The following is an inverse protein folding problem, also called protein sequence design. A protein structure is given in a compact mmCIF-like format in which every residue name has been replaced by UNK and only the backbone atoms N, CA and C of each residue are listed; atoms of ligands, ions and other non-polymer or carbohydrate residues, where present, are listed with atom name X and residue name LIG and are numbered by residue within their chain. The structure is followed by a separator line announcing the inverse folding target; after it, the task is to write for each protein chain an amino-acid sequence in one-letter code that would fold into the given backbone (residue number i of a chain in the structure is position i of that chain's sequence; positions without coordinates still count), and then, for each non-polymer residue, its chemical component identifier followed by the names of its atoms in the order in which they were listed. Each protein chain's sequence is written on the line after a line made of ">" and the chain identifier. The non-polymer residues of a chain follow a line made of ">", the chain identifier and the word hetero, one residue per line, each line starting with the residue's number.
data_IF_053305935149
#
_entry.id   IF_053305935149
#
_cell.length_a   1.000
_cell.length_b   1.000
_cell.length_c   1.000
_cell.angle_alpha   90.00
_cell.angle_beta   90.00
_cell.angle_gamma   90.00
#
_symmetry.space_group_name_H-M   'P 1'
#
loop_
_entity.id
_entity.type
_entity.pdbx_description
1 polymer ?
#
# COMPACT_ATOMS: atom_id res chain seq x y z
N UNK A 1 -15.79 -2.40 -3.05
CA UNK A 1 -16.67 -1.28 -3.03
C UNK A 1 -16.55 -0.68 -1.65
N UNK A 2 -17.20 -1.84 -0.79
CA UNK A 2 -17.67 -2.02 0.60
C UNK A 2 -17.02 -0.78 1.65
N UNK A 3 -14.94 -1.87 1.25
CA UNK A 3 -14.31 -1.01 2.00
C UNK A 3 -14.10 0.59 1.84
N UNK A 4 -14.51 0.86 0.51
CA UNK A 4 -13.67 2.53 0.20
C UNK A 4 -14.61 3.15 0.29
N UNK A 5 -15.83 2.91 0.37
CA UNK A 5 -17.44 4.08 0.51
C UNK A 5 -17.30 3.79 2.32
N UNK A 6 -16.84 2.85 2.78
CA UNK A 6 -17.29 2.85 4.46
C UNK A 6 -15.74 3.81 4.99
N UNK A 7 -14.60 3.78 4.20
CA UNK A 7 -13.72 4.59 4.52
C UNK A 7 -13.85 6.25 4.12
N UNK A 8 -14.64 6.30 3.38
CA UNK A 8 -15.33 7.37 3.27
C UNK A 8 -15.88 7.87 3.60
N UNK A 9 -17.31 7.30 4.48
CA UNK A 9 -18.12 7.56 5.36
C UNK A 9 -18.12 7.48 6.78
N UNK A 10 -16.95 7.07 7.01
CA UNK A 10 -16.55 7.04 8.35
C UNK A 10 -15.56 8.15 8.97
N UNK A 11 -14.38 8.52 7.75
CA UNK A 11 -13.20 9.27 7.99
C UNK A 11 -13.48 10.69 7.09
N UNK A 12 -15.17 11.09 6.19
CA UNK A 12 -15.27 12.37 5.59
C UNK A 12 -14.69 13.28 6.42
N UNK A 13 -14.85 13.95 7.45
CA UNK A 13 -14.91 14.50 8.64
C UNK A 13 -13.69 14.81 9.11
N UNK A 14 -12.72 13.77 9.56
CA UNK A 14 -11.65 13.87 10.32
C UNK A 14 -10.09 14.17 9.14
N UNK A 15 -10.36 13.81 7.98
CA UNK A 15 -9.04 14.12 7.18
C UNK A 15 -9.67 15.13 6.27
N UNK A 16 -8.62 16.03 5.90
CA UNK A 16 -8.51 16.97 4.78
C UNK A 16 -8.48 16.14 3.43
N UNK A 17 -7.63 14.75 3.42
CA UNK A 17 -6.92 13.99 2.22
C UNK A 17 -7.03 12.90 2.34
N UNK A 18 -7.60 11.62 1.76
CA UNK A 18 -7.67 10.60 2.01
C UNK A 18 -7.04 9.98 0.13
N UNK A 19 -5.90 8.65 0.53
CA UNK A 19 -5.55 8.09 -0.84
C UNK A 19 -6.15 6.99 -0.73
N UNK A 20 -6.30 6.70 -1.96
CA UNK A 20 -6.75 5.10 -1.87
C UNK A 20 -5.61 4.65 -3.15
N UNK A 21 -4.67 3.72 -2.47
CA UNK A 21 -3.52 3.07 -2.84
C UNK A 21 -4.28 1.31 -2.53
N UNK A 22 -3.67 -0.05 -3.19
CA UNK A 22 -3.06 -1.15 -3.27
C UNK A 22 -1.85 -1.34 -2.14
N UNK A 23 -2.18 -2.58 -1.46
CA UNK A 23 -1.29 -2.87 -0.29
C UNK A 23 0.35 -3.31 -1.01
N UNK A 24 0.50 -3.16 -1.68
CA UNK A 24 1.70 -3.51 -2.63
C UNK A 24 2.21 -2.01 -3.73
N UNK A 25 1.51 -0.87 -3.50
CA UNK A 25 1.87 0.17 -3.80
C UNK A 25 2.47 1.46 -2.73
N UNK A 26 3.48 2.29 -3.55
CA UNK A 26 3.77 2.86 -2.74
C UNK A 26 4.05 4.87 -3.10
N UNK A 27 3.05 5.44 -2.62
CA UNK A 27 3.06 6.84 -3.38
C UNK A 27 4.30 7.48 -2.82
N UNK A 28 5.13 7.68 -3.75
CA UNK A 28 6.66 8.14 -4.10
C UNK A 28 6.61 9.49 -4.31
N UNK A 29 6.36 10.93 -3.48
CA UNK A 29 7.22 12.01 -3.98
C UNK A 29 8.54 12.02 -4.10
N UNK A 30 8.34 12.78 -5.51
CA UNK A 30 9.92 12.51 -6.26
C UNK A 30 10.55 13.98 -6.43
N UNK A 31 9.77 15.10 -6.16
CA UNK A 31 10.46 16.38 -6.65
C UNK A 31 11.08 16.73 -5.21
N UNK A 32 9.74 16.61 -3.95
CA UNK A 32 10.06 17.00 -2.45
C UNK A 32 9.35 16.12 -1.62
N UNK A 33 10.09 15.94 -0.72
CA UNK A 33 10.35 15.02 0.60
C UNK A 33 9.06 15.15 1.27
N UNK A 34 8.37 16.58 1.02
CA UNK A 34 7.54 16.64 2.22
C UNK A 34 5.81 16.67 1.43
N UNK A 35 4.97 15.67 1.55
CA UNK A 35 3.80 15.16 1.58
C UNK A 35 2.76 16.68 1.20
N UNK A 36 3.07 17.18 2.37
CA UNK A 36 2.47 18.04 3.02
C UNK A 36 2.37 19.41 2.17
N UNK A 37 3.49 19.73 1.35
CA UNK A 37 3.73 20.73 1.20
C UNK A 37 3.39 20.23 -0.60
N UNK A 38 3.65 18.71 -1.07
CA UNK A 38 2.79 18.46 -2.50
C UNK A 38 1.45 18.58 -2.32
N UNK A 39 0.37 18.08 -1.27
CA UNK A 39 -0.76 18.81 -1.06
C UNK A 39 -1.20 20.04 -0.72
N UNK A 40 -0.48 20.74 -0.24
CA UNK A 40 -0.79 22.36 -0.27
C UNK A 40 -0.73 23.07 -1.71
N UNK A 41 0.69 22.48 -2.53
CA UNK A 41 0.29 23.09 -4.17
C UNK A 41 -0.73 22.64 -4.91
N UNK A 42 -1.81 21.31 -4.76
CA UNK A 42 -3.16 21.29 -4.75
C UNK A 42 -4.42 21.58 -4.19
N UNK A 43 -4.49 23.26 -3.04
CA UNK A 43 -5.52 24.00 -2.63
C UNK A 43 -6.69 24.16 -3.88
N UNK A 44 -6.24 23.99 -4.75
CA UNK A 44 -7.63 24.21 -5.72
C UNK A 44 -7.77 23.33 -6.50
N UNK A 45 -7.31 21.96 -6.26
CA UNK A 45 -8.18 20.54 -6.89
C UNK A 45 -8.52 19.52 -5.35
N UNK A 46 -9.83 19.21 -5.60
CA UNK A 46 -10.58 18.05 -4.92
C UNK A 46 -10.22 17.22 -5.03
N UNK A 47 -9.40 16.07 -6.03
CA UNK A 47 -8.58 14.81 -6.53
C UNK A 47 -7.52 15.35 -6.98
N UNK A 48 -6.50 14.10 -6.29
CA UNK A 48 -5.46 14.32 -7.46
C UNK A 48 -4.64 12.99 -7.78
N UNK A 49 -4.87 12.96 -9.31
CA UNK A 49 -4.56 11.21 -9.75
C UNK A 49 -2.71 11.24 -9.96
N UNK A 50 -2.54 10.27 -9.38
CA UNK A 50 -1.12 9.73 -9.44
C UNK A 50 -1.22 8.52 -10.34
N UNK A 51 -0.08 8.36 -11.42
CA UNK A 51 0.24 7.72 -12.14
C UNK A 51 1.35 6.60 -11.94
N UNK A 52 1.01 5.37 -12.07
CA UNK A 52 1.77 4.10 -11.41
C UNK A 52 3.43 3.79 -12.41
N UNK A 53 4.09 3.78 -11.52
CA UNK A 53 5.53 3.55 -12.10
C UNK A 53 5.35 1.42 -11.69
N UNK A 54 5.81 1.09 -12.91
CA UNK A 54 5.65 -0.41 -12.83
C UNK A 54 7.10 -0.65 -12.08
N UNK A 55 7.51 -1.19 -11.30
CA UNK A 55 8.60 -1.95 -11.19
C UNK A 55 8.90 -3.38 -11.59
N UNK A 56 9.70 -3.85 -12.57
CA UNK A 56 10.23 -5.70 -12.60
C UNK A 56 11.01 -6.17 -11.06
N UNK A 57 11.62 -7.26 -11.60
CA UNK A 57 12.40 -7.91 -11.04
C UNK A 57 13.56 -7.53 -10.21
N UNK A 58 14.14 -6.84 -11.19
CA UNK A 58 15.72 -5.88 -11.13
C UNK A 58 16.98 -7.39 -11.50
N UNK A 59 16.41 -8.32 -11.63
CA UNK A 59 16.86 -9.66 -12.38
C UNK A 59 16.76 -10.47 -10.95
N UNK A 60 16.20 -10.18 -9.99
CA UNK A 60 16.30 -10.88 -8.87
C UNK A 60 14.96 -12.40 -9.04
N UNK A 61 16.07 -13.47 -8.48
CA UNK A 61 15.44 -14.80 -8.68
C UNK A 61 14.87 -15.00 -7.45
N UNK A 62 15.89 -14.68 -6.27
CA UNK A 62 15.54 -15.16 -4.94
C UNK A 62 14.82 -13.67 -4.19
N UNK A 63 14.19 -13.74 -3.31
CA UNK A 63 14.11 -13.06 -2.06
C UNK A 63 15.09 -12.09 -1.66
N UNK A 64 15.19 -10.90 -2.07
CA UNK A 64 16.68 -10.09 -1.56
C UNK A 64 16.39 -9.99 0.17
N UNK A 65 17.37 -9.44 0.45
CA UNK A 65 17.78 -9.22 2.24
C UNK A 65 17.31 -8.00 2.60
N UNK A 66 17.30 -6.61 1.80
CA UNK A 66 17.14 -5.86 1.98
C UNK A 66 15.71 -5.00 1.77
N UNK A 67 15.56 -3.48 1.63
CA UNK A 67 13.96 -3.22 1.54
C UNK A 67 13.72 -3.51 0.00
N UNK A 68 12.57 -3.39 -0.11
CA UNK A 68 11.57 -3.35 -1.43
C UNK A 68 12.19 -1.95 -2.20
N UNK A 69 12.40 -0.79 -2.00
CA UNK A 69 12.60 0.66 -2.17
C UNK A 69 14.65 0.09 -2.71
N UNK A 70 15.13 -0.57 -2.01
CA UNK A 70 16.37 -0.77 -2.52
C UNK A 70 16.92 -2.42 -3.49
N UNK A 71 15.97 -2.65 -3.13
CA UNK A 71 16.59 -4.16 -3.91
C UNK A 71 15.95 -4.18 -5.11
N UNK A 72 14.76 -3.54 -5.32
CA UNK A 72 13.42 -3.88 -6.81
C UNK A 72 14.13 -1.85 -6.97
N UNK A 73 14.55 -1.56 -7.90
CA UNK A 73 14.91 -0.66 -8.50
C UNK A 73 14.76 -0.22 -9.83
N UNK A 74 15.12 -1.45 -10.99
CA UNK A 74 14.56 -1.53 -12.17
C UNK A 74 13.44 -1.47 -12.66
N UNK A 75 12.68 -0.57 -13.17
CA UNK A 75 11.19 -0.04 -13.67
C UNK A 75 11.26 0.03 -15.36
N UNK A 76 10.02 -0.20 -15.71
CA UNK A 76 9.34 0.30 -16.86
C UNK A 76 9.32 1.68 -17.43
N UNK A 77 9.71 2.15 -18.51
CA UNK A 77 9.83 3.35 -19.34
C UNK A 77 8.55 3.88 -19.22
N UNK A 78 8.53 5.34 -18.85
CA UNK A 78 7.40 6.07 -18.41
C UNK A 78 6.43 5.93 -19.26
N UNK A 79 6.48 5.96 -20.41
CA UNK A 79 5.13 5.56 -21.60
C UNK A 79 4.92 4.12 -21.94
N UNK A 80 5.09 3.49 -20.45
CA UNK A 80 4.51 1.77 -20.66
C UNK A 80 3.08 1.74 -20.20
N UNK A 81 2.38 0.85 -20.81
CA UNK A 81 1.01 1.24 -21.35
C UNK A 81 0.65 0.68 -19.67
N UNK A 82 1.10 -0.13 -18.66
CA UNK A 82 0.49 0.03 -17.20
C UNK A 82 0.31 0.96 -16.50
N UNK A 83 2.02 1.80 -16.87
CA UNK A 83 1.79 3.01 -15.90
C UNK A 83 0.35 3.84 -15.88
N UNK A 84 -0.36 4.34 -17.20
CA UNK A 84 -1.73 4.60 -17.31
C UNK A 84 -2.24 4.43 -16.25
N UNK A 85 -2.30 3.23 -15.49
CA UNK A 85 -3.12 3.10 -14.15
C UNK A 85 -3.02 4.40 -13.45
N UNK A 86 -3.78 4.73 -12.75
CA UNK A 86 -3.87 5.67 -12.08
C UNK A 86 -4.89 5.10 -10.09
N UNK A 87 -4.19 6.05 -9.54
CA UNK A 87 -4.14 6.25 -7.95
C UNK A 87 -5.02 7.74 -7.70
N UNK A 88 -5.79 7.81 -6.89
CA UNK A 88 -6.27 9.32 -6.11
C UNK A 88 -6.09 9.32 -4.62
N UNK A 89 -5.53 10.80 -4.37
CA UNK A 89 -5.60 11.13 -3.51
C UNK A 89 -7.36 12.75 -3.33
N UNK A 90 -7.80 12.26 -2.39
CA UNK A 90 -9.01 12.52 -2.45
C UNK A 90 -9.52 13.71 -1.59
N UNK A 91 -10.36 14.81 -1.67
CA UNK A 91 -10.82 15.52 -0.27
C UNK A 91 -11.86 14.83 0.08
N UNK A 92 -12.10 13.81 0.92
CA UNK A 92 -13.44 13.15 1.05
C UNK A 92 -14.55 13.70 1.09
N UNK A 93 -14.94 14.95 1.40
CA UNK A 93 -15.77 16.06 1.98
C UNK A 93 -16.61 16.27 0.46
N UNK A 94 -15.42 16.36 -0.57
CA UNK A 94 -16.00 16.62 -2.42
C UNK A 94 -16.36 15.34 -2.83
N UNK A 95 -16.33 14.14 -2.59
CA UNK A 95 -16.26 12.69 -3.06
C UNK A 95 -17.78 12.85 -3.20
N UNK A 96 -17.93 12.09 -4.73
CA UNK A 96 -19.65 11.90 -4.79
C UNK A 96 -19.88 10.61 -4.97
N UNK A 97 -19.07 9.89 -5.25
CA UNK A 97 -18.95 8.74 -5.81
C UNK A 97 -17.89 7.73 -6.03
N UNK A 98 -17.70 6.57 -5.27
CA UNK A 98 -16.41 5.82 -5.52
C UNK A 98 -16.50 4.62 -6.26
N UNK A 99 -16.44 4.37 -7.45
CA UNK A 99 -16.28 3.35 -8.40
C UNK A 99 -15.15 2.14 -8.05
N UNK A 100 -14.05 3.00 -7.46
CA UNK A 100 -12.81 1.58 -7.65
C UNK A 100 -11.65 2.80 -6.75
N UNK A 101 -10.57 1.90 -6.94
CA UNK A 101 -9.51 2.67 -6.03
C UNK A 101 -9.06 3.35 -7.00
N UNK A 102 -8.99 3.41 -7.91
CA UNK A 102 -8.67 3.92 -9.40
C UNK A 102 -9.13 5.05 -9.80
N UNK A 103 -10.62 5.54 -9.38
CA UNK A 103 -11.73 5.83 -10.00
C UNK A 103 -12.36 6.34 -8.63
N UNK A 104 -12.50 7.70 -8.51
CA UNK A 104 -13.41 8.38 -7.66
C UNK A 104 -14.04 9.56 -8.29
N UNK A 105 -15.44 10.35 -7.95
CA UNK A 105 -16.07 11.01 -8.38
C UNK A 105 -15.71 11.77 -7.43
N UNK A 106 -15.27 13.24 -7.48
CA UNK A 106 -15.44 14.26 -6.85
C UNK A 106 -15.80 15.51 -7.43
N UNK A 107 -16.57 16.52 -6.45
CA UNK A 107 -17.00 17.78 -6.99
C UNK A 107 -16.13 18.25 -7.19
N UNK A 108 -16.06 19.43 -8.48
CA UNK A 108 -14.98 20.28 -8.88
C UNK A 108 -13.74 19.90 -9.87
N UNK A 109 -12.48 20.64 -9.45
CA UNK A 109 -11.39 19.86 -10.33
C UNK A 109 -10.33 19.22 -9.86
N UNK A 110 -9.91 18.34 -10.45
CA UNK A 110 -9.40 16.84 -10.32
C UNK A 110 -8.37 17.56 -11.33
N UNK A 111 -6.59 16.92 -10.48
CA UNK A 111 -5.73 17.43 -11.13
C UNK A 111 -4.97 16.25 -11.55
N UNK A 112 -3.43 16.11 -11.76
CA UNK A 112 -2.44 15.47 -12.22
C UNK A 112 -1.54 15.65 -11.11
N UNK A 113 -0.17 15.18 -10.89
CA UNK A 113 0.94 15.39 -9.74
C UNK A 113 1.34 16.55 -9.86
N UNK A 114 1.17 17.32 -11.44
CA UNK A 114 1.91 19.24 -11.51
C UNK A 114 0.87 20.15 -11.52
N UNK A 115 -0.88 19.48 -11.30
CA UNK A 115 -1.61 20.67 -11.13
C UNK A 115 -1.86 20.83 -12.46
N UNK A 116 -1.65 20.07 -13.95
CA UNK A 116 -2.20 19.81 -14.85
C UNK A 116 -4.07 19.22 -15.06
N UNK A 117 -4.92 19.82 -15.78
CA UNK A 117 -6.50 19.17 -15.53
C UNK A 117 -6.23 17.76 -15.91
N UNK A 118 -7.12 17.10 -14.81
CA UNK A 118 -6.94 15.54 -15.50
C UNK A 118 -8.52 15.76 -16.40
N UNK A 119 -7.77 14.58 -17.24
CA UNK A 119 -9.28 14.11 -18.21
C UNK A 119 -9.28 12.90 -18.30
N UNK A 120 -11.03 12.25 -18.02
CA UNK A 120 -11.46 11.48 -17.48
C UNK A 120 -11.19 10.68 -18.57
N UNK A 121 -10.86 9.51 -18.85
CA UNK A 121 -10.75 8.30 -19.61
C UNK A 121 -11.27 7.15 -19.02
N UNK A 122 -11.27 6.05 -20.26
CA UNK A 122 -11.94 4.81 -19.67
C UNK A 122 -11.44 4.09 -17.89
N UNK A 123 -12.38 3.15 -17.96
CA UNK A 123 -12.43 3.29 -15.85
C UNK A 123 -10.90 3.00 -15.77
N UNK A 124 -10.33 3.94 -14.67
CA UNK A 124 -8.78 3.90 -13.94
C UNK A 124 -7.30 3.94 -14.54
N UNK A 125 -7.60 4.35 -15.89
CA UNK A 125 -6.62 4.94 -16.73
C UNK A 125 -6.44 6.71 -16.85
N UNK A 126 -5.08 7.54 -17.17
CA UNK A 126 -5.35 8.86 -17.29
C UNK A 126 -5.28 8.55 -18.87
N UNK A 127 -5.38 9.78 -19.57
CA UNK A 127 -5.25 10.02 -20.99
C UNK A 127 -4.26 10.03 -21.42
N UNK A 128 -3.15 11.00 -20.39
CA UNK A 128 -1.46 11.17 -20.20
C UNK A 128 -0.98 10.39 -19.32
N UNK A 129 0.47 11.20 -19.04
CA UNK A 129 0.75 10.78 -17.92
C UNK A 129 1.45 12.26 -17.56
N UNK A 130 0.97 12.58 -16.59
CA UNK A 130 1.74 14.24 -16.29
C UNK A 130 2.18 13.93 -14.52
N UNK A 131 3.25 14.96 -14.24
CA UNK A 131 3.70 15.03 -13.03
C UNK A 131 4.28 13.99 -12.65
N UNK A 132 4.91 12.92 -13.29
CA UNK A 132 5.68 11.86 -13.10
C UNK A 132 6.70 11.62 -12.61
N UNK A 133 7.42 12.95 -12.71
CA UNK A 133 8.53 13.40 -11.70
C UNK A 133 8.77 14.49 -11.09
N UNK A 134 7.05 14.55 -10.83
CA UNK A 134 6.77 14.84 -9.01
C UNK A 134 6.28 14.17 -8.15
N UNK A 135 5.09 13.35 -8.06
CA UNK A 135 4.68 12.74 -7.40
C UNK A 135 4.30 11.53 -8.17
N UNK A 136 4.01 10.20 -7.96
CA UNK A 136 3.51 8.94 -8.73
C UNK A 136 3.78 7.70 -7.81
N UNK A 137 2.90 6.32 -8.07
CA UNK A 137 2.77 4.95 -7.42
C UNK A 137 3.80 4.60 -8.03
N UNK A 138 4.73 3.72 -7.00
CA UNK A 138 5.83 2.88 -7.02
C UNK A 138 4.49 1.54 -7.09
N UNK A 139 4.66 0.64 -8.02
CA UNK A 139 4.62 -0.38 -8.39
C UNK A 139 5.17 -2.06 -8.00
N UNK A 140 5.44 -2.25 -7.38
CA UNK A 140 6.30 -3.49 -7.47
C UNK A 140 5.32 -4.50 -7.28
N UNK A 141 4.85 -5.10 -8.73
CA UNK A 141 4.29 -6.24 -8.87
C UNK A 141 4.26 -7.72 -8.76
N UNK A 142 5.99 -7.65 -9.45
CA UNK A 142 6.40 -8.77 -9.70
C UNK A 142 7.54 -9.07 -8.59
N UNK A 143 8.14 -8.88 -8.25
CA UNK A 143 8.99 -8.67 -7.49
C UNK A 143 10.26 -9.86 -7.84
N UNK A 144 10.60 -10.54 -7.44
CA UNK A 144 11.56 -11.62 -7.21
C UNK A 144 10.60 -12.74 -8.16
N UNK A 145 11.22 -13.57 -9.17
CA UNK A 145 10.42 -15.10 -9.26
C UNK A 145 9.81 -15.84 -8.00
N UNK A 146 10.74 -15.52 -7.08
CA UNK A 146 10.47 -16.55 -5.83
C UNK A 146 9.16 -15.64 -5.26
N UNK A 147 9.28 -14.42 -5.43
CA UNK A 147 7.60 -13.96 -4.83
C UNK A 147 6.60 -14.26 -5.35
N UNK A 148 6.74 -14.18 -6.82
CA UNK A 148 6.34 -14.52 -7.77
C UNK A 148 5.36 -15.85 -7.88
N UNK A 149 6.38 -16.91 -7.79
CA UNK A 149 6.20 -18.62 -7.56
C UNK A 149 5.24 -18.47 -6.01
N UNK A 150 5.55 -17.84 -5.12
CA UNK A 150 4.83 -17.37 -3.87
C UNK A 150 3.16 -16.98 -4.14
N UNK A 151 3.47 -15.74 -4.70
CA UNK A 151 2.00 -15.07 -5.31
C UNK A 151 0.94 -15.92 -6.03
N UNK A 152 1.66 -16.52 -6.68
CA UNK A 152 1.10 -17.43 -7.62
C UNK A 152 0.12 -19.05 -6.86
N UNK A 153 1.04 -19.28 -6.11
CA UNK A 153 0.80 -20.11 -4.75
C UNK A 153 -0.20 -20.08 -4.23
N UNK A 154 -0.64 -18.62 -3.83
CA UNK A 154 -1.52 -18.06 -2.75
C UNK A 154 -2.81 -18.08 -3.39
N UNK A 155 -2.70 -17.98 -5.17
CA UNK A 155 -4.37 -17.77 -5.85
C UNK A 155 -4.34 -16.46 -6.27
N UNK A 156 -5.34 -15.80 -6.67
CA UNK A 156 -5.90 -14.66 -7.10
C UNK A 156 -7.29 -14.70 -7.08
N UNK A 157 -8.22 -13.82 -6.73
CA UNK A 157 -9.67 -13.84 -6.69
C UNK A 157 -9.87 -13.78 -7.61
N UNK A 158 -9.82 -14.01 -8.71
CA UNK A 158 -10.32 -14.19 -10.19
C UNK A 158 -9.71 -15.68 -10.39
N UNK A 159 -9.16 -16.34 -9.85
CA UNK A 159 -9.02 -18.03 -9.72
C UNK A 159 -7.54 -17.98 -10.51
N UNK A 160 -7.22 -18.45 -11.45
CA UNK A 160 -5.23 -18.88 -11.53
C UNK A 160 -5.36 -17.38 -12.43
N UNK A 161 -4.09 -17.01 -11.75
CA UNK A 161 -2.84 -15.78 -12.48
C UNK A 161 -2.32 -16.45 -13.78
N UNK A 162 -2.39 -15.40 -14.72
CA UNK A 162 -2.01 -16.54 -15.87
C UNK A 162 -0.95 -15.93 -15.92
N UNK A 163 0.43 -16.98 -16.34
CA UNK A 163 1.70 -17.09 -15.86
C UNK A 163 2.53 -15.69 -16.47
N UNK A 164 2.44 -15.18 -17.64
CA UNK A 164 2.30 -14.81 -18.68
C UNK A 164 2.51 -13.36 -18.09
N UNK A 165 1.83 -13.07 -17.32
CA UNK A 165 1.84 -11.68 -16.22
C UNK A 165 3.14 -11.42 -15.95
N UNK A 166 4.13 -12.44 -15.43
CA UNK A 166 5.23 -12.19 -15.07
C UNK A 166 6.24 -11.48 -16.16
N UNK A 167 5.81 -12.47 -17.42
CA UNK A 167 6.79 -11.88 -18.49
C UNK A 167 6.25 -10.68 -19.06
N UNK A 168 5.11 -9.87 -18.97
CA UNK A 168 4.30 -8.85 -19.46
C UNK A 168 4.85 -7.42 -18.57
N UNK A 169 5.67 -8.09 -17.52
CA UNK A 169 5.31 -7.04 -16.00
C UNK A 169 6.20 -7.03 -15.34
N UNK A 170 7.38 -7.89 -15.87
CA UNK A 170 8.92 -7.84 -15.37
C UNK A 170 9.85 -6.79 -16.26
N UNK A 171 9.24 -5.34 -16.50
CA UNK A 171 10.46 -4.61 -17.25
C UNK A 171 11.00 -3.88 -16.17
N UNK A 172 12.30 -3.46 -17.16
CA UNK A 172 13.61 -3.34 -16.19
C UNK A 172 14.21 -2.79 -16.95
N UNK A 173 13.92 -1.81 -17.96
CA UNK A 173 13.99 -0.97 -18.82
C UNK A 173 15.23 0.23 -17.97
N UNK A 174 14.86 0.93 -16.85
CA UNK A 174 15.10 2.08 -16.80
C UNK A 174 15.66 1.58 -14.90
N UNK A 175 16.84 2.48 -14.49
CA UNK A 175 16.76 2.02 -13.25
C UNK A 175 16.52 3.20 -12.45
N UNK A 176 16.50 3.21 -11.32
CA UNK A 176 15.33 4.16 -10.54
C UNK A 176 15.70 3.96 -8.60
N UNK A 177 16.43 4.29 -8.41
CA UNK A 177 16.55 4.82 -6.99
C UNK A 177 15.71 5.86 -6.35
N UNK A 178 14.89 6.53 -6.83
CA UNK A 178 14.16 7.76 -6.47
C UNK A 178 13.64 7.16 -4.92
N UNK A 179 13.17 5.66 -4.85
CA UNK A 179 12.35 5.59 -3.32
C UNK A 179 13.59 4.83 -2.32
N UNK A 180 14.67 4.76 -2.85
CA UNK A 180 15.92 4.06 -1.62
C UNK A 180 16.09 5.41 -0.90
N UNK A 181 16.01 6.47 -0.97
CA UNK A 181 16.52 7.76 -0.48
C UNK A 181 15.73 8.24 0.66
N UNK A 182 14.54 6.97 1.05
CA UNK A 182 13.40 6.67 1.94
C UNK A 182 13.90 5.25 2.88
N UNK A 183 14.92 4.69 2.75
CA UNK A 183 15.26 3.80 3.46
C UNK A 183 15.78 4.09 4.96
N UNK A 184 16.34 5.00 5.36
CA UNK A 184 16.49 5.37 6.44
C UNK A 184 15.07 5.68 7.86
N UNK A 185 14.58 5.93 6.86
CA UNK A 185 13.17 6.09 7.90
C UNK A 185 12.00 4.99 7.65
N UNK A 186 12.05 4.23 6.90
CA UNK A 186 11.27 2.90 6.72
C UNK A 186 11.79 2.07 7.68
N UNK A 187 13.41 2.08 7.62
CA UNK A 187 14.38 1.34 8.75
C UNK A 187 13.41 1.66 10.17
N UNK A 188 13.60 2.79 10.07
CA UNK A 188 13.16 3.34 11.60
C UNK A 188 11.60 2.99 11.80
N UNK A 189 10.99 3.18 11.10
CA UNK A 189 9.35 2.99 11.50
C UNK A 189 9.42 0.78 11.40
N UNK A 190 10.07 0.48 10.47
CA UNK A 190 10.67 -1.38 10.76
C UNK A 190 10.39 -1.40 11.98
N UNK A 191 12.04 -1.08 12.76
CA UNK A 191 12.32 -1.19 14.23
C UNK A 191 11.40 -1.01 14.99
N UNK A 192 10.36 0.03 15.11
CA UNK A 192 9.67 0.36 15.75
C UNK A 192 7.98 -0.80 16.00
N UNK A 193 8.05 -1.15 14.46
CA UNK A 193 6.98 -2.24 14.33
C UNK A 193 7.96 -3.68 14.23
N UNK A 194 9.48 -3.60 14.72
CA UNK A 194 9.72 -5.45 14.50
C UNK A 194 9.33 -5.54 16.49
N UNK A 195 9.50 -4.76 17.03
CA UNK A 195 9.01 -4.90 18.38
C UNK A 195 7.51 -4.85 19.03
N UNK A 196 6.59 -4.72 17.81
CA UNK A 196 5.34 -4.99 17.41
C UNK A 196 5.11 -6.53 17.15
N UNK A 197 4.19 -7.45 18.16
CA UNK A 197 3.55 -8.96 17.99
C UNK A 197 2.79 -8.90 17.06
N UNK A 198 3.38 -9.25 15.75
CA UNK A 198 1.80 -9.49 15.03
C UNK A 198 1.19 -10.77 15.55
N UNK A 199 0.46 -11.05 15.48
CA UNK A 199 -0.04 -12.41 16.08
C UNK A 199 0.64 -13.60 14.97
N UNK A 200 1.17 -14.22 15.99
CA UNK A 200 1.59 -15.91 15.44
C UNK A 200 0.56 -15.77 14.49
N UNK A 201 0.59 -16.68 13.60
CA UNK A 201 -0.30 -17.94 12.55
C UNK A 201 -0.43 -19.04 13.52
N UNK A 202 -1.81 -18.72 14.59
CA UNK A 202 -1.99 -19.90 15.36
C UNK A 202 -1.46 -21.43 14.11
N UNK A 203 -0.58 -22.16 14.34
CA UNK A 203 -0.54 -23.15 13.84
C UNK A 203 -2.02 -24.00 14.27
N UNK A 204 -2.90 -24.68 13.05
CA UNK A 204 -4.22 -24.49 12.77
C UNK A 204 -3.70 -26.27 13.09
N UNK A 205 -3.90 -26.62 14.15
CA UNK A 205 -4.05 -28.01 14.34
C UNK A 205 -4.65 -28.62 13.19
N UNK A 206 -4.33 -29.74 12.40
CA UNK A 206 -4.96 -30.65 11.79
C UNK A 206 -5.92 -31.26 12.02
N UNK A 207 -6.95 -30.16 11.72
CA UNK A 207 -8.36 -30.74 11.48
C UNK A 207 -9.28 -29.99 10.03
N UNK A 208 -9.84 -30.86 9.34
CA UNK A 208 -9.68 -30.91 8.02
C UNK A 208 -11.05 -29.50 8.03
N UNK A 209 -10.49 -28.04 7.64
CA UNK A 209 -11.40 -27.01 7.41
C UNK A 209 -11.41 -26.75 5.93
N UNK A 210 -12.87 -27.05 5.69
CA UNK A 210 -13.39 -26.67 3.96
C UNK A 210 -12.89 -25.49 3.94
N UNK A 211 -12.86 -25.41 2.33
CA UNK A 211 -12.51 -24.41 0.92
C UNK A 211 -12.41 -22.70 1.13
N UNK A 212 -13.70 -23.05 2.10
CA UNK A 212 -14.38 -21.82 2.56
C UNK A 212 -13.34 -21.11 3.31
N UNK A 213 -12.83 -21.26 4.58
CA UNK A 213 -12.45 -21.29 6.35
C UNK A 213 -10.94 -20.72 5.58
N UNK A 214 -10.44 -21.36 4.44
CA UNK A 214 -8.67 -21.22 3.91
C UNK A 214 -8.84 -19.51 3.05
N UNK A 215 -9.99 -19.13 3.28
CA UNK A 215 -10.52 -17.98 2.36
C UNK A 215 -10.23 -16.71 3.04
N UNK A 216 -10.78 -17.02 4.17
CA UNK A 216 -11.13 -15.62 5.45
C UNK A 216 -9.93 -15.42 5.80
N UNK A 217 -8.97 -16.11 6.82
CA UNK A 217 -7.71 -16.32 7.18
C UNK A 217 -6.67 -15.47 7.13
N UNK A 218 -6.22 -15.59 5.73
CA UNK A 218 -5.24 -14.58 5.17
C UNK A 218 -5.31 -13.21 4.92
N UNK A 219 -6.43 -12.79 4.74
CA UNK A 219 -7.06 -11.38 4.59
C UNK A 219 -7.53 -11.21 6.43
N UNK A 220 -7.90 -11.56 6.85
CA UNK A 220 -8.29 -11.39 8.20
C UNK A 220 -6.94 -10.78 9.40
N UNK A 221 -6.07 -11.09 8.88
CA UNK A 221 -4.82 -11.02 10.32
C UNK A 221 -4.49 -9.26 9.67
N UNK A 222 -4.11 -8.90 8.20
CA UNK A 222 -3.98 -7.69 7.60
C UNK A 222 -5.20 -6.79 8.01
N UNK A 223 -5.72 -7.33 7.60
CA UNK A 223 -7.51 -6.19 7.28
C UNK A 223 -7.58 -6.44 8.94
N UNK A 224 -8.04 -7.05 10.09
CA UNK A 224 -8.46 -6.69 11.32
C UNK A 224 -7.49 -5.76 11.83
N UNK A 225 -5.92 -6.10 11.36
CA UNK A 225 -5.02 -4.84 11.73
C UNK A 225 -5.47 -3.23 11.56
N UNK A 226 -5.29 -3.53 10.54
CA UNK A 226 -5.58 -2.17 9.60
C UNK A 226 -7.20 -1.73 9.78
N UNK A 227 -8.26 -2.36 9.75
CA UNK A 227 -9.69 -1.75 10.31
C UNK A 227 -9.66 -1.69 11.95
N UNK A 228 -9.10 -2.86 13.09
CA UNK A 228 -8.83 -2.09 13.84
C UNK A 228 -8.15 -0.64 14.27
N UNK A 229 -6.78 -0.63 13.18
CA UNK A 229 -6.28 0.53 13.40
C UNK A 229 -6.53 1.84 13.53
N UNK A 230 -7.89 1.87 12.17
CA UNK A 230 -8.63 3.41 11.79
C UNK A 230 -9.94 3.13 12.70
N UNK A 231 -10.48 2.38 13.28
CA UNK A 231 -11.67 2.09 13.94
C UNK A 231 -11.61 2.53 14.91
N UNK A 232 -10.34 2.14 15.76
CA UNK A 232 -10.85 2.29 17.23
C UNK A 232 -9.76 3.34 17.82
N UNK A 233 -9.11 3.69 17.11
CA UNK A 233 -8.39 4.72 16.91
C UNK A 233 -8.51 6.36 17.62
N UNK A 234 -8.60 6.54 18.66
CA UNK A 234 -8.44 8.12 19.33
C UNK A 234 -8.72 9.39 18.16
N UNK A 235 -9.32 9.67 17.77
CA UNK A 235 -9.61 10.44 16.17
C UNK A 235 -8.76 11.81 16.47
N UNK A 236 -8.14 12.33 18.08
CA UNK A 236 -7.95 13.19 18.34
C UNK A 236 -6.17 12.88 18.10
N UNK A 237 -5.29 11.79 18.31
CA UNK A 237 -4.35 11.24 18.58
C UNK A 237 -4.31 11.22 16.59
N UNK A 238 -4.63 10.84 15.83
CA UNK A 238 -4.33 10.46 14.46
C UNK A 238 -3.83 12.45 14.13
N UNK A 239 -4.44 13.89 14.63
CA UNK A 239 -4.05 14.93 14.21
C UNK A 239 -3.02 15.34 14.67
N UNK A 240 -2.56 14.62 15.70
CA UNK A 240 -1.04 15.36 16.76
C UNK A 240 0.62 14.97 15.45
N UNK A 241 0.93 16.24 15.40
CA UNK A 241 2.10 16.56 14.75
C UNK A 241 3.19 15.52 14.13
N UNK A 242 2.83 14.49 13.30
CA UNK A 242 3.64 13.84 12.81
C UNK A 242 5.07 13.06 13.11
N UNK A 243 4.66 11.69 13.41
CA UNK A 243 5.63 10.99 13.33
C UNK A 243 4.72 9.66 12.52
N UNK A 244 5.86 9.40 11.45
CA UNK A 244 5.20 8.50 10.44
C UNK A 244 4.16 7.25 11.06
N UNK A 245 4.62 7.06 12.06
CA UNK A 245 4.06 6.16 12.88
C UNK A 245 3.81 6.30 14.69
N UNK A 246 2.83 6.54 15.19
CA UNK A 246 2.95 6.69 16.91
C UNK A 246 3.15 5.33 17.08
N UNK A 247 4.49 4.77 17.76
CA UNK A 247 3.83 3.56 18.41
C UNK A 247 3.71 3.29 20.07
N UNK A 248 3.57 4.55 20.68
CA UNK A 248 3.17 4.20 21.72
C UNK A 248 2.02 4.40 22.04
N UNK A 249 1.33 5.74 20.88
CA UNK A 249 -0.36 5.68 20.68
C UNK A 249 -1.06 4.46 20.58
N UNK A 250 -0.49 3.46 19.75
CA UNK A 250 -0.61 2.71 19.15
C UNK A 250 -0.73 1.39 19.94
N UNK A 251 0.36 1.47 20.75
CA UNK A 251 0.37 0.06 22.01
C UNK A 251 -0.55 0.51 22.83
N UNK A 252 -0.50 1.82 23.27
CA UNK A 252 -1.69 2.04 23.90
C UNK A 252 -3.58 2.15 23.80
N UNK A 253 -3.46 2.42 22.32
CA UNK A 253 -5.26 1.68 21.67
C UNK A 253 -5.10 0.67 21.25
N UNK A 254 -4.29 -0.12 20.67
CA UNK A 254 -3.92 -1.87 20.71
C UNK A 254 -3.58 -2.91 21.81
N UNK A 255 -3.74 -2.64 22.91
CA UNK A 255 -2.95 -3.15 23.82
C UNK A 255 -3.64 -4.67 23.67
N UNK A 256 -4.57 -5.12 23.66
CA UNK A 256 -4.92 -6.52 22.83
C UNK A 256 -4.16 -6.95 22.31
N UNK A 257 -3.91 -6.35 20.83
CA UNK A 257 -2.94 -6.84 20.24
C UNK A 257 -1.49 -6.92 20.56
N UNK A 258 -0.85 -5.81 21.30
CA UNK A 258 0.45 -5.98 22.03
C UNK A 258 0.57 -7.25 22.94
N UNK A 259 -0.76 -7.65 23.80
CA UNK A 259 -0.57 -8.61 24.75
C UNK A 259 -0.28 -9.99 24.49
N UNK A 260 -0.87 -10.18 23.30
CA UNK A 260 -0.52 -11.46 22.76
C UNK A 260 0.63 -12.07 22.60
N UNK A 261 1.58 -11.98 23.38
CA UNK A 261 3.05 -12.94 23.99
C UNK A 261 2.74 -13.11 25.06
N UNK A 262 2.34 -14.61 25.23
CA UNK A 262 2.75 -15.56 25.83
C UNK A 262 4.06 -16.45 25.19
N UNK A 263 5.08 -15.64 25.94
CA UNK A 263 6.49 -16.77 25.81
C UNK A 263 6.60 -18.01 25.80
N UNK A 264 6.51 -18.81 24.62
CA UNK A 264 7.13 -19.82 24.95
C UNK A 264 8.47 -19.97 25.49
N UNK A 265 8.65 -20.09 26.72
CA UNK A 265 9.92 -19.96 27.30
C UNK A 265 10.43 -21.52 27.11
N UNK A 266 11.09 -21.75 25.68
CA UNK A 266 12.00 -23.05 25.62
C UNK A 266 12.72 -23.47 26.87
N UNK A 267 12.03 -23.94 27.68
CA UNK A 267 12.96 -24.69 29.41
C UNK A 267 13.62 -26.14 28.83
N UNK A 268 14.42 -25.77 28.00
CA UNK A 268 15.97 -26.76 28.20
C UNK A 268 15.30 -28.19 29.26
N UNK A 269 14.92 -29.33 28.86
CA UNK A 269 14.94 -30.31 29.18
C UNK A 269 15.47 -31.32 28.10
N UNK A 270 16.63 -31.62 29.23
CA UNK A 270 17.44 -32.48 28.62
C UNK A 270 16.74 -34.42 29.08
N UNK A 271 17.02 -35.55 28.15
CA UNK A 271 17.17 -36.52 28.53
C UNK A 271 15.85 -37.50 28.48
N UNK A 272 16.28 -38.95 28.35
CA UNK A 272 17.14 -39.60 28.37
C UNK A 272 17.27 -40.16 26.89
#
# INVERSE_FOLDING_TARGET
>A
MEAYDDCIKNFTVDFDWIAFVDSDEFINPIADRCVKKFLAFHENSNAIVLNRALFGSSGHDRIPAGLIIEDFTHRAVDRHGVNFHTKMIVRPRKVVRVHNPHMIDVEGPTAHADGTPFREVPIGLSADISGFNICRVNHYFVRSAEHWEAKMRRGYREGIRPAEHFASHDTNDIEDESAARWAPEVRQVLAAVDDFPLRERSEVHGGASSEEEKRSDGWASIASTVDDVLYRAPREALRDGNTLFDPEWYRATYADVAASTTVHDTATAARP
#
